data_IF_923867887118
#
_entry.id   IF_923867887118
#
_cell.length_a   1.000
_cell.length_b   1.000
_cell.length_c   1.000
_cell.angle_alpha   90.00
_cell.angle_beta   90.00
_cell.angle_gamma   90.00
#
_symmetry.space_group_name_H-M   'P 1'
#
loop_
_entity.id
_entity.type
_entity.pdbx_description
1 polymer ?
#
# COMPACT_ATOMS: atom_id res chain seq x y z
N UNK A 1 -14.79 -16.08 5.75
CA UNK A 1 -14.94 -16.59 7.04
C UNK A 1 -14.72 -15.12 8.19
N UNK A 2 -14.12 -13.99 7.89
CA UNK A 2 -14.28 -13.29 9.04
C UNK A 2 -15.80 -12.64 9.46
N UNK A 3 -16.81 -12.81 8.51
CA UNK A 3 -18.18 -12.43 8.50
C UNK A 3 -18.83 -13.16 9.93
N UNK A 4 -18.34 -14.95 9.22
CA UNK A 4 -19.03 -16.03 10.39
C UNK A 4 -18.56 -15.89 11.80
N UNK A 5 -17.15 -15.79 12.05
CA UNK A 5 -16.77 -15.63 13.30
C UNK A 5 -17.07 -14.64 14.11
N UNK A 6 -17.28 -13.52 12.93
CA UNK A 6 -17.38 -12.30 14.32
C UNK A 6 -19.23 -11.72 13.88
N UNK A 7 -20.21 -12.33 13.55
CA UNK A 7 -21.35 -12.20 13.49
C UNK A 7 -22.20 -13.37 13.68
N UNK A 8 -23.71 -13.05 13.89
CA UNK A 8 -24.66 -14.35 13.88
C UNK A 8 -25.22 -14.18 12.80
N UNK A 9 -25.30 -14.04 11.24
CA UNK A 9 -26.23 -13.94 10.27
C UNK A 9 -26.53 -14.66 10.21
N UNK A 10 -27.36 -14.90 9.39
CA UNK A 10 -27.47 -16.67 8.69
C UNK A 10 -26.89 -16.32 6.93
N UNK A 11 -26.74 -17.84 6.71
CA UNK A 11 -25.39 -18.23 5.95
C UNK A 11 -25.96 -17.57 4.37
N UNK A 12 -27.34 -17.58 3.97
CA UNK A 12 -27.94 -16.62 2.98
C UNK A 12 -27.66 -14.90 2.64
N UNK A 13 -27.42 -14.50 4.46
CA UNK A 13 -26.93 -13.13 4.41
C UNK A 13 -25.67 -13.04 3.67
N UNK A 14 -24.74 -14.20 4.60
CA UNK A 14 -23.50 -13.70 4.51
C UNK A 14 -23.14 -13.73 2.93
N UNK A 15 -23.95 -15.14 2.18
CA UNK A 15 -23.36 -14.67 0.98
C UNK A 15 -23.56 -13.87 0.01
N UNK A 16 -24.92 -12.99 0.21
CA UNK A 16 -25.38 -11.66 -0.38
C UNK A 16 -24.04 -10.65 0.12
N UNK A 17 -23.67 -10.69 1.37
CA UNK A 17 -22.63 -9.69 1.92
C UNK A 17 -21.49 -10.07 0.75
N UNK A 18 -20.72 -11.03 0.83
CA UNK A 18 -19.49 -11.60 0.29
C UNK A 18 -19.64 -11.25 -1.26
N UNK A 19 -21.16 -11.34 -2.00
CA UNK A 19 -20.94 -11.19 -3.39
C UNK A 19 -20.92 -9.51 -3.24
N UNK A 20 -21.43 -9.16 -2.72
CA UNK A 20 -21.59 -7.28 -2.76
C UNK A 20 -19.83 -6.69 -2.58
N UNK A 21 -19.15 -7.25 -1.35
CA UNK A 21 -17.92 -7.26 -1.41
C UNK A 21 -16.87 -7.56 -2.06
N UNK A 22 -17.09 -9.15 -2.92
CA UNK A 22 -16.38 -9.07 -4.42
C UNK A 22 -16.78 -8.10 -5.60
N UNK A 23 -18.17 -7.88 -5.58
CA UNK A 23 -18.31 -7.01 -6.07
C UNK A 23 -17.42 -5.44 -6.49
N UNK A 24 -17.78 -5.13 -5.24
CA UNK A 24 -16.96 -4.03 -5.34
C UNK A 24 -15.19 -4.00 -5.42
N UNK A 25 -14.26 -5.10 -5.47
CA UNK A 25 -12.75 -5.54 -6.17
C UNK A 25 -13.31 -5.70 -7.09
N UNK A 26 -14.32 -6.28 -8.22
CA UNK A 26 -14.09 -6.39 -9.45
C UNK A 26 -13.84 -8.46 -9.45
N UNK A 27 -14.16 -9.10 -8.53
CA UNK A 27 -14.25 -10.13 -8.12
C UNK A 27 -15.49 -10.94 -8.26
N UNK A 28 -16.65 -10.90 -8.26
CA UNK A 28 -17.98 -11.16 -8.23
C UNK A 28 -17.85 -12.21 -9.15
N UNK A 29 -17.57 -12.63 -10.16
CA UNK A 29 -17.46 -13.66 -11.30
C UNK A 29 -16.45 -14.43 -10.83
N UNK A 30 -15.61 -14.42 -9.98
CA UNK A 30 -14.83 -15.47 -9.75
C UNK A 30 -15.06 -16.07 -8.18
N UNK A 31 -16.32 -15.86 -7.90
CA UNK A 31 -16.60 -16.17 -6.30
C UNK A 31 -16.57 -17.82 -6.18
N UNK A 32 -16.29 -18.82 -7.12
CA UNK A 32 -16.43 -20.71 -7.41
C UNK A 32 -14.95 -20.54 -6.93
N UNK A 33 -14.16 -19.63 -7.07
CA UNK A 33 -13.11 -20.33 -7.52
C UNK A 33 -11.72 -20.52 -6.01
N UNK A 34 -11.30 -21.41 -5.77
CA UNK A 34 -10.15 -20.81 -4.99
C UNK A 34 -8.91 -20.19 -4.77
N UNK A 35 -8.42 -19.88 -3.74
CA UNK A 35 -7.10 -19.42 -3.37
C UNK A 35 -6.44 -19.24 -4.33
N UNK A 36 -5.84 -20.73 -4.79
CA UNK A 36 -5.01 -21.12 -5.01
C UNK A 36 -5.15 -20.85 -7.04
N UNK A 37 -6.51 -20.83 -7.32
CA UNK A 37 -6.30 -20.58 -8.73
C UNK A 37 -6.53 -19.16 -8.81
N UNK A 38 -6.64 -18.29 -8.03
CA UNK A 38 -6.77 -17.07 -8.17
C UNK A 38 -5.00 -16.37 -8.79
N UNK A 39 -5.11 -15.40 -9.91
CA UNK A 39 -3.92 -14.47 -10.50
C UNK A 39 -3.30 -14.07 -9.45
N UNK A 40 -2.18 -13.73 -8.94
CA UNK A 40 -1.53 -12.42 -8.13
C UNK A 40 -2.40 -11.63 -7.95
N UNK A 41 -2.31 -10.38 -8.81
CA UNK A 41 -3.40 -9.61 -9.01
C UNK A 41 -4.76 -9.58 -8.40
N UNK A 42 -5.61 -10.87 -8.31
CA UNK A 42 -6.92 -11.66 -8.25
C UNK A 42 -6.85 -11.97 -6.82
N UNK A 43 -5.59 -12.42 -6.12
CA UNK A 43 -5.67 -12.44 -5.18
C UNK A 43 -5.36 -11.16 -3.87
N UNK A 44 -4.81 -10.26 -4.38
CA UNK A 44 -4.96 -8.56 -3.38
C UNK A 44 -6.01 -8.18 -3.74
N UNK A 45 -6.96 -8.23 -4.85
CA UNK A 45 -8.06 -7.76 -4.93
C UNK A 45 -8.89 -8.54 -3.60
N UNK A 46 -8.95 -9.57 -3.58
CA UNK A 46 -9.49 -11.02 -2.46
C UNK A 46 -9.38 -10.81 -1.39
N UNK A 47 -7.90 -10.42 -0.82
CA UNK A 47 -7.71 -9.70 0.76
C UNK A 47 -8.41 -8.48 0.86
N UNK A 48 -8.40 -7.57 -0.36
CA UNK A 48 -9.01 -5.97 -0.33
C UNK A 48 -9.98 -6.55 0.27
N UNK A 49 -11.19 -7.23 -0.49
CA UNK A 49 -12.31 -7.85 0.19
C UNK A 49 -12.51 -8.31 1.32
N UNK A 50 -11.68 -9.52 1.45
CA UNK A 50 -11.74 -9.62 2.94
C UNK A 50 -11.27 -8.54 4.02
N UNK A 51 -10.38 -7.84 3.88
CA UNK A 51 -10.22 -6.62 5.14
C UNK A 51 -11.47 -5.82 5.03
N UNK A 52 -12.48 -5.43 3.64
CA UNK A 52 -14.02 -4.67 3.78
C UNK A 52 -14.49 -5.00 4.48
N UNK A 53 -14.56 -6.94 4.70
CA UNK A 53 -15.89 -7.39 4.94
C UNK A 53 -16.78 -7.59 6.21
N UNK A 54 -16.25 -6.96 6.85
CA UNK A 54 -17.03 -5.96 7.87
C UNK A 54 -16.97 -4.80 8.46
N UNK A 55 -16.87 -4.36 7.25
CA UNK A 55 -17.06 -2.66 7.20
C UNK A 55 -16.14 -2.10 8.82
N UNK A 56 -15.14 -1.69 8.20
CA UNK A 56 -14.36 -1.43 9.17
C UNK A 56 -13.94 0.11 9.60
N UNK A 57 -13.85 1.02 10.34
CA UNK A 57 -13.80 2.21 10.31
C UNK A 57 -11.81 2.48 9.74
N UNK A 58 -10.77 1.64 9.64
CA UNK A 58 -9.60 1.76 9.72
C UNK A 58 -9.03 0.72 9.25
N UNK A 59 -8.48 1.05 7.42
CA UNK A 59 -7.96 -0.13 7.21
C UNK A 59 -6.13 -0.02 7.11
N UNK A 60 -5.08 -0.72 7.05
CA UNK A 60 -3.43 -0.52 6.87
C UNK A 60 -3.27 -1.51 5.79
N UNK A 61 -2.83 -1.13 5.14
CA UNK A 61 -2.64 -1.55 3.78
C UNK A 61 -0.67 -1.73 3.94
N UNK A 62 -0.38 -2.72 3.72
CA UNK A 62 0.89 -2.80 4.00
C UNK A 62 1.87 -3.49 2.73
N UNK A 63 2.82 -2.37 1.70
CA UNK A 63 3.17 -2.88 0.63
C UNK A 63 2.01 -3.39 -0.71
N UNK A 64 1.00 -2.64 -0.51
CA UNK A 64 -0.13 -2.83 -1.79
C UNK A 64 0.71 -2.83 -2.74
N UNK A 65 1.30 -2.52 -3.22
CA UNK A 65 1.55 -2.32 -4.62
C UNK A 65 3.07 -2.97 -5.03
N UNK A 66 3.70 -3.74 -4.23
CA UNK A 66 5.51 -4.35 -4.37
C UNK A 66 4.89 -5.70 -5.13
N UNK A 67 5.30 -5.61 -6.70
CA UNK A 67 5.30 -6.86 -7.80
C UNK A 67 4.32 -6.76 -8.16
N UNK A 68 3.35 -5.40 -8.29
CA UNK A 68 2.39 -5.71 -9.21
C UNK A 68 2.94 -4.65 -11.01
N UNK A 69 2.45 -5.27 -12.22
CA UNK A 69 2.27 -4.37 -13.03
C UNK A 69 1.95 -3.35 -12.85
N UNK A 70 2.58 -2.64 -14.02
CA UNK A 70 1.64 -0.89 -13.51
C UNK A 70 0.18 -0.89 -14.00
N UNK A 71 -0.45 -2.20 -14.61
CA UNK A 71 -2.05 -1.64 -14.98
C UNK A 71 -2.42 -2.52 -13.78
N UNK A 72 -2.25 -3.50 -13.03
CA UNK A 72 -2.67 -4.19 -11.94
C UNK A 72 -2.57 -3.34 -10.44
N UNK A 73 -1.19 -2.46 -10.46
CA UNK A 73 -0.68 -1.20 -9.58
C UNK A 73 -2.10 -0.30 -9.78
N UNK A 74 -2.36 0.49 -11.09
CA UNK A 74 -3.42 1.23 -11.06
C UNK A 74 -4.61 0.83 -10.74
N UNK A 75 -5.05 -0.16 -10.86
CA UNK A 75 -6.33 -0.82 -10.82
C UNK A 75 -5.99 -1.21 -8.67
N UNK A 76 -5.62 -1.66 -8.53
CA UNK A 76 -5.22 -1.58 -6.64
C UNK A 76 -5.43 0.28 -6.28
N UNK A 77 -4.43 1.38 -6.27
CA UNK A 77 -4.77 2.57 -6.29
C UNK A 77 -6.31 2.63 -6.50
N UNK A 78 -6.80 3.08 -7.50
CA UNK A 78 -8.12 3.50 -7.98
C UNK A 78 -9.10 2.35 -6.97
N UNK A 79 -8.80 1.27 -6.52
CA UNK A 79 -9.55 0.22 -5.77
C UNK A 79 -9.42 0.82 -4.06
N UNK A 80 -8.30 1.14 -3.88
CA UNK A 80 -8.36 1.71 -2.01
C UNK A 80 -8.56 3.05 -2.30
N UNK A 81 -8.80 4.49 -3.23
CA UNK A 81 -9.29 5.50 -3.15
C UNK A 81 -10.80 5.26 -3.35
N UNK A 82 -11.49 4.44 -4.17
CA UNK A 82 -12.62 3.86 -4.37
C UNK A 82 -13.21 3.68 -2.75
N UNK A 83 -13.12 2.94 -2.30
CA UNK A 83 -13.19 1.96 -1.44
C UNK A 83 -13.33 3.08 -0.42
N UNK A 84 -12.21 4.03 -0.24
CA UNK A 84 -11.63 5.31 0.92
C UNK A 84 -13.51 6.19 0.73
N UNK A 85 -13.28 6.57 -0.55
CA UNK A 85 -14.41 7.21 -0.26
C UNK A 85 -15.79 6.53 -0.22
N UNK A 86 -16.21 5.55 -0.87
CA UNK A 86 -17.36 4.76 -0.43
C UNK A 86 -17.62 4.51 0.59
N UNK A 87 -16.97 4.17 1.59
CA UNK A 87 -17.09 3.55 3.20
C UNK A 87 -17.00 4.32 4.02
N UNK A 88 -16.11 5.60 3.73
CA UNK A 88 -15.78 6.90 4.68
C UNK A 88 -14.42 6.05 5.52
N UNK A 89 -13.56 5.80 5.03
CA UNK A 89 -12.15 5.05 5.73
C UNK A 89 -11.60 5.51 5.84
N UNK A 90 -10.75 5.60 7.32
CA UNK A 90 -9.44 6.07 7.61
C UNK A 90 -8.41 4.61 6.96
N UNK A 91 -7.40 5.08 5.81
CA UNK A 91 -6.79 4.58 5.34
C UNK A 91 -5.39 4.79 5.63
N UNK A 92 -4.45 3.73 6.44
CA UNK A 92 -2.50 4.20 6.20
C UNK A 92 -2.19 3.44 5.34
N UNK A 93 -1.98 3.67 4.42
CA UNK A 93 -0.75 2.59 3.64
C UNK A 93 0.72 3.36 3.81
N UNK A 94 1.32 2.24 3.93
CA UNK A 94 2.95 1.83 4.20
C UNK A 94 3.25 0.90 2.67
N UNK A 95 4.53 2.18 1.97
CA UNK A 95 5.33 1.63 1.38
C UNK A 95 6.17 2.05 0.72
N UNK A 96 7.15 1.81 -0.20
CA UNK A 96 8.37 2.41 -0.57
C UNK A 96 8.41 2.94 -1.92
N UNK A 97 7.17 3.17 -2.85
CA UNK A 97 6.19 3.37 -4.39
C UNK A 97 5.75 4.74 -3.71
N UNK A 98 6.77 5.79 -4.01
CA UNK A 98 6.37 6.86 -4.14
C UNK A 98 5.41 7.85 -4.46
N UNK A 99 5.56 7.56 -5.44
CA UNK A 99 4.85 8.39 -6.73
C UNK A 99 3.25 8.17 -6.53
N UNK A 100 3.02 6.48 -6.32
CA UNK A 100 2.29 5.95 -5.93
C UNK A 100 1.34 5.87 -4.73
N UNK A 101 2.07 6.40 -3.95
CA UNK A 101 1.47 7.32 -2.34
C UNK A 101 0.96 8.29 -2.17
N UNK A 102 1.96 8.92 -3.08
CA UNK A 102 1.55 10.69 -2.92
C UNK A 102 0.30 10.74 -4.22
N UNK A 103 -0.13 9.62 -4.86
CA UNK A 103 -1.23 10.09 -5.79
C UNK A 103 -2.64 9.84 -5.07
N UNK A 104 -2.56 8.96 -3.93
CA UNK A 104 -3.66 8.92 -3.38
C UNK A 104 -4.06 9.84 -1.68
N UNK A 105 -2.56 9.84 -1.36
CA UNK A 105 -2.58 10.54 0.01
C UNK A 105 -2.94 11.69 0.51
N UNK A 106 -3.82 12.04 1.73
CA UNK A 106 -4.02 13.38 2.13
C UNK A 106 -2.89 14.05 2.57
N UNK A 107 -2.33 13.08 3.29
CA UNK A 107 -0.94 13.96 4.48
C UNK A 107 -0.35 12.26 4.32
N UNK A 108 0.88 12.86 4.14
CA UNK A 108 2.22 11.63 3.85
C UNK A 108 3.13 11.84 5.27
N UNK A 109 3.72 10.82 5.83
CA UNK A 109 5.23 10.21 6.47
C UNK A 109 6.13 10.01 6.12
N UNK A 110 7.46 10.67 5.97
CA UNK A 110 8.36 10.05 5.86
C UNK A 110 9.28 9.55 6.88
N UNK A 111 9.60 8.42 6.62
CA UNK A 111 10.46 7.33 8.17
C UNK A 111 11.89 7.06 7.66
N UNK A 112 12.75 7.31 7.92
CA UNK A 112 13.89 7.29 8.12
C UNK A 112 14.94 7.34 9.55
N UNK A 113 15.35 5.80 9.66
CA UNK A 113 16.55 6.31 10.71
C UNK A 113 15.70 6.05 12.43
N UNK A 114 14.61 5.07 11.50
CA UNK A 114 13.40 5.34 13.03
C UNK A 114 12.70 6.43 13.54
N UNK A 115 12.59 7.57 12.85
CA UNK A 115 11.94 8.46 12.70
C UNK A 115 11.05 9.48 11.79
N UNK A 116 10.35 10.13 11.80
CA UNK A 116 9.42 10.51 10.69
C UNK A 116 10.76 12.23 10.42
N UNK A 117 11.42 12.35 9.43
CA UNK A 117 11.76 12.98 8.79
C UNK A 117 11.30 13.87 7.73
N UNK A 118 10.40 13.80 7.59
CA UNK A 118 9.31 14.80 6.61
C UNK A 118 7.75 14.54 6.97
N UNK A 119 7.11 15.42 6.77
CA UNK A 119 5.44 15.19 7.09
C UNK A 119 4.76 16.23 5.96
N UNK A 120 3.40 16.01 5.82
CA UNK A 120 3.08 16.89 5.20
C UNK A 120 1.84 16.41 3.76
N UNK A 121 1.24 17.12 3.60
CA UNK A 121 0.54 17.41 2.27
C UNK A 121 1.47 16.84 0.98
N UNK A 122 1.22 15.56 0.00
CA UNK A 122 2.00 15.48 -1.41
C UNK A 122 2.48 16.74 -1.90
N UNK A 123 1.58 17.96 -2.21
CA UNK A 123 2.46 18.87 -2.41
C UNK A 123 3.80 19.62 -1.58
N UNK A 124 3.60 19.64 -0.43
CA UNK A 124 3.99 20.11 0.42
C UNK A 124 5.57 19.60 0.44
N UNK A 125 5.07 17.90 0.15
CA UNK A 125 6.26 16.63 0.53
C UNK A 125 7.38 17.54 -0.88
N UNK A 126 7.19 17.16 -2.21
CA UNK A 126 7.48 17.72 -3.22
C UNK A 126 7.88 19.29 -3.47
N UNK A 127 7.78 19.78 -2.63
CA UNK A 127 8.46 21.30 -2.28
C UNK A 127 9.85 21.49 -1.14
N UNK A 128 9.54 20.02 -0.37
CA UNK A 128 10.73 20.13 0.32
C UNK A 128 11.91 20.20 -0.42
N UNK A 129 13.04 21.25 0.87
CA UNK A 129 14.41 21.38 0.31
C UNK A 129 14.91 20.58 1.51
N UNK A 130 14.69 19.58 2.27
CA UNK A 130 15.25 18.64 3.04
C UNK A 130 15.88 17.33 1.92
N UNK A 131 17.86 17.43 1.80
CA UNK A 131 18.20 16.90 1.01
C UNK A 131 17.89 15.49 1.29
N UNK A 132 17.37 15.13 2.18
CA UNK A 132 17.84 13.49 2.76
C UNK A 132 16.04 13.28 2.10
N UNK A 133 14.71 14.03 2.31
CA UNK A 133 13.73 14.49 1.34
C UNK A 133 13.43 14.10 -0.01
N UNK A 134 14.72 15.08 -0.56
CA UNK A 134 14.74 15.09 -2.00
C UNK A 134 15.34 14.24 -2.52
N UNK A 135 16.16 13.29 -2.31
CA UNK A 135 17.14 12.55 -2.53
C UNK A 135 15.95 11.47 -2.57
N UNK A 136 15.23 10.91 -1.26
CA UNK A 136 13.90 9.49 -1.38
C UNK A 136 13.29 10.08 -2.01
N UNK A 137 12.47 10.80 -2.40
CA UNK A 137 11.20 11.38 -3.55
C UNK A 137 12.20 11.40 -4.51
N UNK A 138 12.80 11.41 -5.44
CA UNK A 138 13.54 11.53 -6.52
C UNK A 138 14.32 10.21 -6.51
N UNK A 139 14.20 9.42 -5.77
CA UNK A 139 15.07 8.09 -5.92
C UNK A 139 16.88 8.36 -6.37
N UNK A 140 17.63 9.49 -5.90
CA UNK A 140 18.87 10.22 -6.43
C UNK A 140 19.70 8.88 -5.37
N UNK A 141 20.87 8.21 -6.43
CA UNK A 141 21.84 7.22 -6.05
C UNK A 141 22.62 8.25 -5.08
N UNK A 142 23.12 9.67 -5.37
CA UNK A 142 24.07 10.59 -4.60
C UNK A 142 23.18 11.37 -3.79
N UNK A 143 23.83 11.58 -2.65
CA UNK A 143 22.94 12.66 -1.40
C UNK A 143 23.00 12.06 -0.26
N UNK A 144 22.40 12.51 1.24
CA UNK A 144 22.92 11.90 2.45
C UNK A 144 23.08 11.21 2.83
N UNK A 145 21.97 10.31 2.62
CA UNK A 145 21.69 8.66 2.35
C UNK A 145 22.90 8.45 1.65
N UNK A 146 23.64 7.37 2.27
CA UNK A 146 25.08 7.19 0.97
C UNK A 146 24.92 5.81 0.43
N UNK A 147 25.34 5.47 -0.61
CA UNK A 147 25.29 3.97 -1.18
C UNK A 147 26.66 3.25 -0.48
N UNK A 148 28.12 3.67 -0.29
CA UNK A 148 28.68 2.76 0.10
C UNK A 148 28.83 2.90 1.80
N UNK A 149 29.03 1.59 2.08
CA UNK A 149 29.34 1.44 3.28
C UNK A 149 30.55 1.70 4.45
N UNK A 150 30.44 2.63 5.33
CA UNK A 150 31.71 3.48 5.52
C UNK A 150 32.95 2.57 5.97
N UNK A 151 33.77 2.59 5.30
CA UNK A 151 35.15 1.76 5.25
C UNK A 151 36.27 2.93 5.72
N UNK A 152 37.72 2.39 5.49
CA UNK A 152 38.68 2.87 5.76
C UNK A 152 39.25 3.64 4.22
N UNK A 153 40.37 4.27 3.93
CA UNK A 153 40.06 4.77 2.37
C UNK A 153 40.89 3.63 2.27
N UNK A 154 40.54 2.97 0.38
CA UNK A 154 40.66 2.10 -0.03
C UNK A 154 41.79 2.49 -0.59
N UNK A 155 42.63 3.32 -0.99
CA UNK A 155 43.89 3.44 -1.30
C UNK A 155 44.87 3.04 -0.33
N UNK A 156 44.75 3.54 0.99
CA UNK A 156 45.16 2.84 2.32
C UNK A 156 45.51 1.71 2.45
N UNK A 157 44.36 1.07 3.01
CA UNK A 157 43.84 -0.45 3.04
C UNK A 157 44.26 -1.45 1.50
N UNK A 158 44.61 -0.39 0.21
CA UNK A 158 45.23 -1.65 -0.56
C UNK A 158 46.72 -1.54 -0.69
N UNK A 159 47.14 -0.59 0.05
CA UNK A 159 48.83 -0.58 0.16
C UNK A 159 49.14 -0.84 1.26
N UNK A 160 48.72 -0.42 2.68
CA UNK A 160 49.25 -1.38 3.78
C UNK A 160 49.44 -2.95 3.93
#
# INVERSE_FOLDING_TARGET
FPIREHTHLPESLIRQIVLMKLEAVGLRGAAALMPSELSGGMARRAALARAIALDPDLIMFDEPFTGQDPISMGVILSLIKRLNEALNLTSIVVSHDVEEVLSIADYAYIIADQKVIAEGTSEQLLQSQDPRVVQFLKGESDGPVRFKYPAQDYMKELFE
#
